data_IF_597525584485
#
_entry.id   IF_597525584485
#
_cell.length_a   1.000
_cell.length_b   1.000
_cell.length_c   1.000
_cell.angle_alpha   90.00
_cell.angle_beta   90.00
_cell.angle_gamma   90.00
#
_symmetry.space_group_name_H-M   'P 1'
#
loop_
_entity.id
_entity.type
_entity.pdbx_description
1 polymer ?
#
# COMPACT_ATOMS: atom_id res chain seq x y z
N UNK A 1 -6.70 -35.60 -24.20
CA UNK A 1 -6.64 -34.73 -22.75
C UNK A 1 -6.91 -33.24 -23.04
N UNK A 2 -7.83 -32.95 -23.55
CA UNK A 2 -7.91 -31.30 -23.90
C UNK A 2 -9.55 -31.31 -23.15
N UNK A 3 -9.75 -31.08 -21.95
CA UNK A 3 -10.93 -31.14 -21.21
C UNK A 3 -11.29 -29.16 -22.06
N UNK A 4 -12.48 -29.02 -22.51
CA UNK A 4 -12.86 -27.83 -23.04
C UNK A 4 -13.75 -27.10 -21.38
N UNK A 5 -13.52 -26.84 -20.68
CA UNK A 5 -14.46 -26.32 -20.12
C UNK A 5 -15.29 -25.37 -20.70
N UNK A 6 -16.26 -25.66 -20.74
CA UNK A 6 -17.43 -24.64 -21.66
C UNK A 6 -17.93 -23.65 -20.37
N UNK A 7 -17.46 -22.41 -20.14
CA UNK A 7 -17.86 -21.38 -19.40
C UNK A 7 -18.99 -20.92 -19.89
N UNK A 8 -20.30 -21.59 -19.02
CA UNK A 8 -21.38 -20.64 -19.19
C UNK A 8 -21.61 -19.35 -18.87
N UNK A 9 -21.48 -18.51 -19.67
CA UNK A 9 -22.08 -16.88 -19.47
C UNK A 9 -23.94 -16.70 -19.44
N UNK A 10 -24.10 -16.67 -18.22
CA UNK A 10 -25.72 -16.51 -17.64
C UNK A 10 -25.80 -15.34 -18.26
N UNK A 11 -24.91 -14.18 -18.59
CA UNK A 11 -25.99 -13.00 -19.04
C UNK A 11 -26.04 -12.84 -20.28
N UNK A 12 -25.82 -13.89 -21.21
CA UNK A 12 -25.86 -13.74 -22.45
C UNK A 12 -27.31 -14.99 -22.81
N UNK A 13 -27.47 -15.49 -21.64
CA UNK A 13 -29.05 -16.19 -21.70
C UNK A 13 -30.01 -15.40 -21.33
N UNK A 14 -29.67 -14.54 -20.06
CA UNK A 14 -30.91 -13.94 -19.81
C UNK A 14 -31.26 -13.04 -20.64
N UNK A 15 -30.26 -12.17 -21.02
CA UNK A 15 -31.26 -11.26 -22.45
C UNK A 15 -31.72 -11.45 -23.29
N UNK A 16 -30.94 -13.10 -24.19
CA UNK A 16 -32.24 -13.85 -25.28
C UNK A 16 -33.17 -14.48 -24.50
N UNK A 17 -33.81 -14.83 -23.13
CA UNK A 17 -34.79 -15.12 -22.42
C UNK A 17 -35.96 -13.92 -22.52
N UNK A 18 -35.48 -12.53 -22.06
CA UNK A 18 -36.24 -11.56 -22.05
C UNK A 18 -36.55 -11.09 -23.20
N UNK A 19 -35.39 -11.05 -24.65
CA UNK A 19 -36.06 -10.32 -25.87
C UNK A 19 -37.05 -11.32 -26.16
N UNK A 20 -36.89 -12.66 -26.20
CA UNK A 20 -37.96 -13.98 -26.46
C UNK A 20 -39.67 -13.62 -25.92
N UNK A 21 -39.20 -13.40 -24.75
CA UNK A 21 -40.96 -13.22 -23.69
C UNK A 21 -41.52 -11.53 -24.53
N UNK A 22 -40.66 -10.43 -25.01
CA UNK A 22 -40.68 -9.29 -25.44
C UNK A 22 -41.62 -9.63 -26.77
N UNK A 23 -40.55 -10.39 -27.25
CA UNK A 23 -40.83 -10.62 -29.27
C UNK A 23 -42.57 -11.61 -29.16
N UNK A 24 -42.47 -12.75 -28.23
CA UNK A 24 -43.73 -13.48 -27.78
C UNK A 24 -44.99 -12.32 -27.87
N UNK A 25 -44.92 -11.55 -26.68
CA UNK A 25 -45.87 -10.78 -26.33
C UNK A 25 -46.48 -9.94 -27.66
N UNK A 26 -45.75 -9.37 -28.63
CA UNK A 26 -45.63 -7.95 -29.62
C UNK A 26 -46.37 -9.02 -30.59
N UNK A 27 -45.88 -10.60 -31.15
CA UNK A 27 -46.77 -11.35 -32.22
C UNK A 27 -47.91 -11.48 -31.54
N UNK A 28 -48.27 -11.57 -30.15
CA UNK A 28 -49.73 -11.86 -30.02
C UNK A 28 -50.71 -10.86 -30.00
N UNK A 29 -49.81 -9.58 -30.02
CA UNK A 29 -51.00 -7.98 -29.88
C UNK A 29 -50.83 -8.25 -31.73
N UNK A 30 -49.75 -8.54 -32.61
CA UNK A 30 -50.27 -8.68 -33.75
C UNK A 30 -50.95 -9.15 -34.66
N UNK A 31 -51.13 -10.17 -33.75
CA UNK A 31 -52.18 -11.51 -34.22
C UNK A 31 -53.84 -10.69 -33.95
N UNK A 32 -53.89 -10.00 -32.55
CA UNK A 32 -54.68 -9.79 -32.21
C UNK A 32 -55.69 -8.69 -32.92
N UNK A 33 -54.48 -8.06 -33.54
CA UNK A 33 -54.86 -6.58 -34.00
C UNK A 33 -55.06 -6.92 -35.50
N UNK A 34 -54.38 -8.34 -36.45
CA UNK A 34 -55.39 -9.07 -37.32
C UNK A 34 -56.47 -9.06 -37.30
N UNK A 35 -56.93 -10.17 -36.26
CA UNK A 35 -58.31 -10.35 -35.57
C UNK A 35 -59.08 -9.35 -35.82
N UNK A 36 -58.93 -8.24 -34.92
CA UNK A 36 -59.98 -7.03 -35.22
C UNK A 36 -60.19 -6.82 -36.37
N UNK A 37 -59.15 -6.49 -37.22
CA UNK A 37 -58.82 -5.99 -38.59
C UNK A 37 -59.62 -7.36 -39.72
N UNK A 38 -59.64 -8.22 -39.26
CA UNK A 38 -60.71 -9.60 -40.29
C UNK A 38 -62.05 -8.84 -39.61
N UNK A 39 -62.50 -8.53 -38.06
CA UNK A 39 -63.60 -8.74 -37.94
C UNK A 39 -64.24 -7.30 -38.30
N UNK A 40 -63.67 -6.44 -38.78
CA UNK A 40 -64.07 -5.61 -39.23
C UNK A 40 -64.86 -5.16 -40.86
N UNK A 41 -65.73 -5.83 -41.13
CA UNK A 41 -66.41 -5.95 -42.33
C UNK A 41 -67.74 -4.66 -41.90
N UNK A 42 -66.92 -4.08 -43.29
CA UNK A 42 -67.81 -2.33 -43.79
C UNK A 42 -67.18 -0.89 -43.67
N UNK A 43 -67.67 -0.55 -44.14
CA UNK A 43 -67.35 1.54 -43.27
C UNK A 43 -67.91 1.47 -42.44
N UNK A 44 -67.05 1.68 -41.20
CA UNK A 44 -67.41 1.73 -39.56
C UNK A 44 -67.68 3.22 -39.56
N UNK A 45 -68.89 3.78 -38.96
CA UNK A 45 -69.46 5.09 -38.79
C UNK A 45 -68.24 5.41 -37.93
N UNK A 46 -67.39 6.61 -38.13
CA UNK A 46 -66.55 6.83 -37.28
C UNK A 46 -67.24 7.91 -35.80
N UNK A 47 -67.78 7.26 -35.24
CA UNK A 47 -68.05 8.23 -34.25
C UNK A 47 -67.17 7.94 -33.38
N UNK A 48 -66.96 9.19 -33.39
CA UNK A 48 -65.58 10.18 -32.60
C UNK A 48 -65.75 9.98 -30.92
N UNK A 49 -65.75 8.86 -30.60
CA UNK A 49 -66.11 9.21 -29.08
C UNK A 49 -64.90 9.69 -28.45
N UNK A 50 -65.13 10.56 -27.82
CA UNK A 50 -63.71 11.27 -26.85
C UNK A 50 -63.72 10.73 -26.19
N UNK A 51 -63.44 9.36 -25.77
CA UNK A 51 -62.82 8.73 -24.89
C UNK A 51 -61.92 9.15 -24.18
N UNK A 52 -61.59 10.07 -23.29
CA UNK A 52 -60.51 10.47 -22.23
C UNK A 52 -60.23 9.64 -21.35
N UNK A 53 -59.32 9.43 -21.81
CA UNK A 53 -57.78 8.30 -21.21
C UNK A 53 -57.46 8.96 -20.31
N UNK A 54 -57.90 8.74 -18.84
CA UNK A 54 -57.42 8.84 -17.69
C UNK A 54 -56.41 8.17 -17.15
N UNK A 55 -55.03 8.42 -17.67
CA UNK A 55 -54.18 7.75 -17.38
C UNK A 55 -53.26 8.03 -15.85
N UNK A 56 -54.45 9.23 -15.00
CA UNK A 56 -53.72 9.28 -13.76
C UNK A 56 -52.87 8.18 -13.18
N UNK A 57 -53.91 7.16 -13.17
CA UNK A 57 -53.61 5.87 -12.46
C UNK A 57 -52.85 4.98 -12.53
N UNK A 58 -51.80 5.14 -14.07
CA UNK A 58 -51.50 4.24 -14.27
C UNK A 58 -50.37 4.43 -13.61
N UNK A 59 -49.57 3.48 -12.40
CA UNK A 59 -48.38 3.37 -12.03
C UNK A 59 -47.77 2.31 -12.94
N UNK A 60 -46.71 2.62 -13.21
CA UNK A 60 -45.82 1.98 -13.78
C UNK A 60 -45.66 0.37 -12.75
N UNK A 61 -46.26 -1.19 -13.27
CA UNK A 61 -45.74 -2.17 -12.52
C UNK A 61 -44.11 -2.03 -12.40
N UNK A 62 -43.61 -2.46 -10.99
CA UNK A 62 -42.39 -2.41 -10.75
C UNK A 62 -42.18 -4.26 -11.01
N UNK A 63 -40.92 -4.04 -12.02
CA UNK A 63 -40.63 -5.60 -12.51
C UNK A 63 -39.61 -6.24 -11.69
N UNK A 64 -39.56 -7.12 -11.06
CA UNK A 64 -38.54 -7.34 -9.77
C UNK A 64 -37.63 -8.10 -10.31
N UNK A 65 -37.75 -8.14 -12.03
CA UNK A 65 -36.36 -9.09 -12.69
C UNK A 65 -35.24 -7.57 -13.42
N UNK A 66 -35.72 -6.46 -13.34
CA UNK A 66 -35.35 -5.67 -13.63
C UNK A 66 -33.90 -4.98 -12.33
N UNK A 67 -34.85 -5.22 -11.59
CA UNK A 67 -33.98 -4.49 -10.37
C UNK A 67 -33.17 -5.48 -9.99
N UNK A 68 -33.08 -6.90 -10.11
CA UNK A 68 -31.76 -7.67 -9.75
C UNK A 68 -31.35 -7.60 -10.70
N UNK A 69 -31.02 -7.44 -12.03
CA UNK A 69 -30.00 -7.01 -13.22
C UNK A 69 -29.38 -6.08 -12.99
N UNK A 70 -30.18 -4.88 -12.59
CA UNK A 70 -29.72 -3.18 -12.39
C UNK A 70 -28.59 -3.87 -10.83
N UNK A 71 -29.06 -5.08 -9.75
CA UNK A 71 -28.03 -5.05 -8.82
C UNK A 71 -26.69 -5.55 -9.48
N UNK A 72 -27.06 -6.81 -10.18
CA UNK A 72 -25.74 -8.00 -10.19
C UNK A 72 -24.87 -6.97 -11.13
N UNK A 73 -25.57 -5.72 -12.09
CA UNK A 73 -24.45 -4.90 -13.15
C UNK A 73 -24.15 -3.46 -11.68
N UNK A 74 -24.21 -3.66 -10.84
CA UNK A 74 -24.10 -2.31 -10.03
C UNK A 74 -22.85 -3.35 -8.79
N UNK A 75 -22.87 -4.48 -8.55
CA UNK A 75 -21.93 -5.28 -7.83
C UNK A 75 -21.05 -5.50 -9.02
N UNK A 76 -21.47 -6.02 -9.91
CA UNK A 76 -20.12 -6.08 -11.02
C UNK A 76 -19.21 -4.69 -11.06
N UNK A 77 -19.28 -3.40 -11.19
CA UNK A 77 -19.42 -2.24 -11.34
C UNK A 77 -18.26 -1.98 -10.01
N UNK A 78 -18.81 -2.15 -8.99
CA UNK A 78 -18.48 -2.12 -7.85
C UNK A 78 -16.86 -2.99 -7.46
N UNK A 79 -17.39 -3.79 -8.02
CA UNK A 79 -15.97 -5.26 -7.59
C UNK A 79 -14.69 -4.82 -8.78
N UNK A 80 -15.10 -4.53 -10.21
CA UNK A 80 -13.92 -3.52 -11.16
C UNK A 80 -13.67 -2.66 -10.12
N UNK A 81 -14.11 -1.56 -9.99
CA UNK A 81 -13.75 -0.13 -8.95
C UNK A 81 -12.69 -0.83 -8.01
N UNK A 82 -13.47 -1.18 -7.08
CA UNK A 82 -12.55 -1.71 -5.98
C UNK A 82 -11.10 -2.59 -6.54
N UNK A 83 -10.91 -3.32 -7.31
CA UNK A 83 -9.74 -4.21 -7.92
C UNK A 83 -8.71 -2.71 -8.54
N UNK A 84 -9.45 -2.06 -9.13
CA UNK A 84 -8.16 -0.75 -9.65
C UNK A 84 -8.20 0.27 -8.33
N UNK A 85 -9.21 0.38 -7.50
CA UNK A 85 -8.27 1.02 -6.33
C UNK A 85 -7.47 0.58 -5.59
N UNK A 86 -7.46 -1.19 -5.23
CA UNK A 86 -6.46 -1.61 -4.60
C UNK A 86 -5.52 -2.04 -5.18
N UNK A 87 -5.47 -1.76 -6.74
CA UNK A 87 -3.76 -2.17 -7.61
C UNK A 87 -3.41 -0.74 -7.51
N UNK A 88 -3.94 0.84 -7.42
CA UNK A 88 -3.62 2.24 -7.68
C UNK A 88 -3.05 2.32 -6.13
N UNK A 89 -3.89 1.85 -4.68
CA UNK A 89 -3.53 1.93 -3.68
C UNK A 89 -2.17 1.23 -3.41
N UNK A 90 -1.80 -0.27 -3.69
CA UNK A 90 -0.80 -1.23 -4.05
C UNK A 90 0.30 -0.25 -4.65
N UNK A 91 0.27 0.15 -5.71
CA UNK A 91 1.38 1.03 -6.92
C UNK A 91 1.73 2.13 -6.26
N UNK A 92 1.01 3.01 -5.11
CA UNK A 92 1.16 4.39 -4.23
C UNK A 92 2.15 3.49 -2.65
N UNK A 93 1.84 2.73 -2.56
CA UNK A 93 2.70 1.68 -0.64
C UNK A 93 3.60 1.21 -2.03
N UNK A 94 3.59 1.14 -2.77
CA UNK A 94 4.91 0.51 -3.12
C UNK A 94 6.15 1.09 -3.70
N UNK A 95 5.65 2.59 -3.90
CA UNK A 95 6.81 4.31 -3.93
C UNK A 95 6.79 4.53 -2.82
N UNK A 96 5.93 4.52 -1.73
CA UNK A 96 6.59 5.39 -0.67
C UNK A 96 7.47 3.75 0.12
N UNK A 97 7.06 2.83 -0.04
CA UNK A 97 7.95 1.13 0.80
C UNK A 97 9.71 1.55 -0.15
N UNK A 98 9.45 1.96 -1.67
CA UNK A 98 10.58 1.72 -2.12
C UNK A 98 11.44 3.34 -1.55
N UNK A 99 11.11 4.60 -0.93
CA UNK A 99 11.70 5.41 -0.59
C UNK A 99 11.83 5.09 0.89
N UNK A 100 11.71 4.49 1.57
CA UNK A 100 11.69 3.93 3.19
C UNK A 100 12.90 3.29 3.25
N UNK A 101 13.05 2.17 2.23
CA UNK A 101 14.68 1.12 1.97
C UNK A 101 15.21 2.05 1.70
N UNK A 102 15.46 3.07 0.29
CA UNK A 102 16.12 3.71 0.55
C UNK A 102 17.06 4.60 1.22
N UNK A 103 16.05 5.01 1.77
CA UNK A 103 16.49 6.16 3.21
C UNK A 103 17.21 5.53 4.33
N UNK A 104 16.77 4.00 4.51
CA UNK A 104 17.70 3.50 5.34
C UNK A 104 18.64 2.68 4.86
N UNK A 105 18.66 2.45 3.82
CA UNK A 105 20.11 1.96 2.93
C UNK A 105 21.22 3.14 3.10
N UNK A 106 20.58 4.39 2.66
CA UNK A 106 21.28 5.47 3.00
C UNK A 106 22.29 5.76 4.37
N UNK A 107 21.19 5.26 5.47
CA UNK A 107 21.17 5.36 6.47
C UNK A 107 22.73 4.72 7.12
N UNK A 108 22.53 3.54 6.82
CA UNK A 108 23.22 2.38 6.86
C UNK A 108 25.10 2.43 6.40
N UNK A 109 24.91 3.04 4.87
CA UNK A 109 25.82 3.68 4.33
C UNK A 109 26.65 4.68 4.62
N UNK A 110 26.07 5.74 5.16
CA UNK A 110 26.54 6.62 6.55
C UNK A 110 27.30 6.43 7.44
N UNK A 111 26.33 5.41 8.28
CA UNK A 111 27.23 4.72 9.47
C UNK A 111 28.81 4.29 9.48
N UNK A 112 28.63 3.38 8.39
CA UNK A 112 29.54 2.54 7.42
C UNK A 112 30.27 3.37 7.37
N UNK A 113 30.78 4.38 6.69
CA UNK A 113 31.57 5.78 6.53
C UNK A 113 31.68 6.32 7.41
N UNK A 114 31.27 6.60 8.39
CA UNK A 114 31.93 7.38 9.77
C UNK A 114 32.62 6.05 10.41
N UNK A 115 32.24 4.61 10.79
CA UNK A 115 32.91 4.03 11.51
C UNK A 115 34.07 4.07 10.54
N UNK A 116 34.03 3.95 9.25
CA UNK A 116 35.46 3.93 8.44
C UNK A 116 36.16 4.72 9.29
N UNK A 117 36.04 6.05 8.65
CA UNK A 117 36.95 7.30 9.26
C UNK A 117 37.28 7.31 11.33
N UNK A 118 36.46 6.88 11.96
CA UNK A 118 36.83 6.63 13.18
C UNK A 118 37.88 5.77 12.99
N UNK A 119 38.05 4.66 12.50
CA UNK A 119 39.11 3.99 12.64
C UNK A 119 39.73 3.96 12.08
N UNK A 120 39.75 4.89 10.89
CA UNK A 120 41.40 5.58 10.23
C UNK A 120 41.55 6.74 11.08
N UNK A 121 40.93 7.28 11.66
CA UNK A 121 41.76 8.45 13.13
C UNK A 121 42.09 8.15 14.13
N UNK A 122 41.54 6.48 15.00
CA UNK A 122 42.17 5.74 15.90
C UNK A 122 43.78 5.44 15.34
N UNK A 123 43.64 4.89 14.32
CA UNK A 123 45.12 4.48 13.32
C UNK A 123 46.04 5.86 13.57
N UNK A 124 45.43 6.49 13.12
CA UNK A 124 46.39 8.21 13.11
C UNK A 124 46.92 8.63 14.88
N UNK A 125 45.82 8.59 15.35
CA UNK A 125 45.76 8.96 16.99
C UNK A 125 46.67 7.68 17.75
N UNK A 126 47.07 6.94 17.03
CA UNK A 126 47.66 5.50 17.65
C UNK A 126 49.03 5.34 16.88
N UNK A 127 49.70 6.33 15.94
CA UNK A 127 50.69 6.19 15.65
C UNK A 127 51.75 6.67 16.56
N UNK A 128 52.59 5.80 16.98
CA UNK A 128 53.47 5.66 17.89
C UNK A 128 54.43 7.24 17.78
N UNK A 129 54.75 7.13 16.51
CA UNK A 129 55.81 8.14 15.60
C UNK A 129 55.30 9.98 16.58
N UNK A 130 53.87 10.01 15.86
CA UNK A 130 52.92 11.36 16.24
C UNK A 130 53.21 11.20 17.86
N UNK A 131 53.08 10.32 19.06
CA UNK A 131 53.04 9.87 20.16
C UNK A 131 54.35 10.76 20.71
N UNK A 132 55.17 10.04 20.19
CA UNK A 132 56.62 10.52 20.34
C UNK A 132 56.98 11.75 20.43
N UNK A 133 56.61 12.49 19.27
CA UNK A 133 56.40 13.62 18.71
C UNK A 133 55.77 14.66 20.22
N UNK A 134 54.47 14.38 20.39
CA UNK A 134 54.04 15.30 20.98
C UNK A 134 54.46 14.70 22.23
N UNK A 135 55.26 14.24 22.86
CA UNK A 135 55.40 13.63 24.27
C UNK A 135 56.95 14.35 24.24
N UNK A 136 57.40 14.48 23.01
CA UNK A 136 58.63 15.77 23.54
C UNK A 136 58.35 16.84 22.84
N UNK A 137 57.16 17.51 22.20
CA UNK A 137 57.05 18.86 22.99
C UNK A 137 56.57 19.21 23.75
N UNK A 138 55.77 17.80 24.95
CA UNK A 138 55.13 18.37 26.24
C UNK A 138 56.45 18.01 27.53
N UNK A 139 58.08 17.84 26.93
CA UNK A 139 58.96 17.47 27.70
C UNK A 139 58.95 16.39 28.07
N UNK A 140 58.14 15.44 27.76
CA UNK A 140 58.13 14.14 27.89
C UNK A 140 59.27 13.53 27.40
N UNK A 141 59.92 12.30 28.33
CA UNK A 141 61.15 11.46 27.64
C UNK A 141 61.26 10.42 27.87
N UNK A 142 61.81 9.62 27.31
CA UNK A 142 61.63 7.99 27.77
C UNK A 142 62.31 8.17 28.94
N UNK A 143 61.80 6.98 29.76
CA UNK A 143 62.29 7.04 31.58
C UNK A 143 63.38 6.05 31.56
N UNK A 144 64.32 6.92 32.23
CA UNK A 144 65.99 6.07 32.39
C UNK A 144 65.91 4.75 33.13
N UNK A 145 66.73 3.83 33.03
CA UNK A 145 66.52 2.42 33.86
C UNK A 145 66.71 2.30 35.39
N UNK A 146 65.61 2.58 36.08
CA UNK A 146 65.32 2.59 37.56
C UNK A 146 64.64 3.53 38.18
N UNK A 147 64.10 4.87 36.98
CA UNK A 147 63.08 5.91 37.21
C UNK A 147 61.68 5.66 37.40
N UNK A 148 61.09 4.43 37.14
CA UNK A 148 59.69 3.44 37.08
C UNK A 148 59.78 2.88 38.66
N UNK A 149 58.71 3.53 39.22
CA UNK A 149 58.54 3.17 40.89
C UNK A 149 56.98 2.89 40.73
N UNK A 150 56.54 1.30 40.30
CA UNK A 150 55.13 0.96 40.25
C UNK A 150 54.77 0.64 41.68
N UNK A 151 53.57 1.64 41.82
CA UNK A 151 53.01 1.60 43.31
C UNK A 151 52.76 0.22 44.04
N UNK A 152 52.23 -1.24 43.30
CA UNK A 152 52.55 -2.16 43.61
C UNK A 152 54.09 -2.98 43.82
N UNK A 153 55.02 -2.32 43.48
CA UNK A 153 56.40 -3.07 44.04
C UNK A 153 56.51 -2.56 45.46
N UNK A 154 56.74 -3.90 46.44
CA UNK A 154 57.00 -3.47 47.83
C UNK A 154 57.44 -1.81 48.35
N UNK A 155 56.57 -1.33 49.13
CA UNK A 155 56.77 -0.44 49.66
C UNK A 155 58.39 -0.19 50.26
N UNK A 156 59.39 0.38 49.69
CA UNK A 156 60.70 0.50 50.42
C UNK A 156 60.70 2.23 51.68
N UNK A 157 60.57 1.70 52.89
CA UNK A 157 60.29 2.79 53.49
C UNK A 157 61.00 4.32 53.51
N UNK A 158 61.77 4.40 52.77
CA UNK A 158 63.04 5.52 52.79
C UNK A 158 62.90 6.02 51.05
N UNK A 159 61.62 5.75 50.66
CA UNK A 159 61.73 6.05 49.22
C UNK A 159 60.58 7.50 49.14
N UNK A 160 61.10 8.78 48.72
CA UNK A 160 60.54 10.10 48.76
C UNK A 160 58.74 9.93 48.13
N UNK A 161 57.84 10.27 49.30
CA UNK A 161 56.49 10.52 49.22
C UNK A 161 55.98 10.99 47.92
N UNK A 162 55.67 10.64 47.08
CA UNK A 162 54.63 11.31 46.08
C UNK A 162 53.06 11.90 46.58
N UNK A 163 53.12 12.89 46.45
CA UNK A 163 51.86 13.17 47.45
C UNK A 163 50.69 13.00 46.18
N UNK A 164 50.06 12.27 46.18
CA UNK A 164 49.12 11.93 45.53
C UNK A 164 47.74 12.72 45.86
N UNK A 165 47.22 13.31 45.01
CA UNK A 165 46.02 14.15 44.56
C UNK A 165 44.35 13.06 44.17
N UNK A 166 43.89 12.86 45.45
CA UNK A 166 42.68 11.75 44.81
C UNK A 166 41.94 12.39 44.39
N UNK A 167 41.17 12.27 42.82
CA UNK A 167 40.23 12.71 42.13
C UNK A 167 38.76 12.24 43.36
N UNK A 168 38.24 13.41 43.39
CA UNK A 168 37.03 13.36 44.18
C UNK A 168 35.75 12.75 42.57
N UNK A 169 35.25 12.08 42.81
CA UNK A 169 34.40 11.16 41.51
C UNK A 169 32.78 12.04 42.14
N UNK A 170 32.44 12.96 41.21
CA UNK A 170 31.05 13.69 41.33
C UNK A 170 30.09 11.96 41.50
N UNK A 171 29.00 12.00 42.33
CA UNK A 171 28.02 11.39 42.61
C UNK A 171 27.31 11.30 40.94
N UNK A 172 27.07 10.75 40.59
CA UNK A 172 25.71 10.56 39.70
C UNK A 172 24.50 9.80 40.55
N UNK A 173 23.37 10.62 40.02
CA UNK A 173 22.28 10.23 40.78
C UNK A 173 21.11 10.45 39.57
#
# INVERSE_FOLDING_TARGET
>A
MATQVIAAQPGLETVRSYERAYDRIRERNEALMAAQQRARRGPTPEVFFIKRFDNSRLVKAADPHRAKEMRTFACAMALLFGLIMIYGWQHLSSIEYGYRIESEKQQIQQIEEQNRQLRLTEAQLGDPARIDQMARQLGLSAPHPGQVVRPDASADPNAPALAQVTPVLPAIR
#
